data_IF_271185643951
#
_entry.id   IF_271185643951
#
_cell.length_a   1.000
_cell.length_b   1.000
_cell.length_c   1.000
_cell.angle_alpha   90.00
_cell.angle_beta   90.00
_cell.angle_gamma   90.00
#
_symmetry.space_group_name_H-M   'P 1'
#
loop_
_entity.id
_entity.type
_entity.pdbx_description
1 polymer ?
#
# COMPACT_ATOMS: atom_id res chain seq x y z
N UNK A 1 -1.13 -0.10 -9.98
CA UNK A 1 -2.30 0.01 -9.77
C UNK A 1 -1.45 -2.11 -9.78
N UNK A 2 -1.71 -2.91 -8.70
CA UNK A 2 -1.34 -3.95 -8.82
C UNK A 2 -2.45 -4.83 -8.91
N UNK A 3 -2.71 -5.93 -10.03
CA UNK A 3 -3.60 -6.49 -10.27
C UNK A 3 -3.73 -7.65 -9.97
N UNK A 4 -4.72 -8.37 -10.17
CA UNK A 4 -4.89 -9.80 -10.12
C UNK A 4 -6.18 -10.30 -10.20
N UNK A 5 -6.79 -11.06 -10.84
CA UNK A 5 -8.52 -11.37 -11.39
C UNK A 5 -8.92 -10.38 -11.10
N UNK A 6 -8.86 -8.86 -11.26
CA UNK A 6 -9.67 -7.31 -11.10
C UNK A 6 -10.53 -7.27 -12.29
N UNK A 7 -11.11 -8.36 -12.93
CA UNK A 7 -11.95 -7.84 -13.89
C UNK A 7 -13.14 -7.23 -14.01
N UNK A 8 -13.61 -7.46 -12.87
CA UNK A 8 -15.29 -6.97 -12.16
C UNK A 8 -14.90 -5.50 -11.96
N UNK A 9 -14.16 -5.32 -10.94
CA UNK A 9 -14.11 -4.11 -10.57
C UNK A 9 -13.24 -2.86 -11.27
N UNK A 10 -12.15 -3.46 -12.14
CA UNK A 10 -10.83 -2.55 -12.58
C UNK A 10 -11.48 -1.27 -13.30
N UNK A 11 -12.66 -1.45 -13.63
CA UNK A 11 -13.55 -0.64 -14.92
C UNK A 11 -13.82 0.59 -13.93
N UNK A 12 -14.68 0.13 -12.67
CA UNK A 12 -15.24 1.23 -11.66
C UNK A 12 -14.36 2.44 -11.40
N UNK A 13 -12.91 1.17 -10.51
CA UNK A 13 -12.41 2.26 -9.82
C UNK A 13 -11.16 3.08 -10.96
N UNK A 14 -11.39 2.88 -12.47
CA UNK A 14 -10.67 3.90 -13.19
C UNK A 14 -11.76 4.93 -13.78
N UNK A 15 -12.88 4.54 -13.96
CA UNK A 15 -13.90 5.51 -14.25
C UNK A 15 -13.32 6.36 -12.69
N UNK A 16 -13.46 6.25 -11.90
CA UNK A 16 -12.99 7.01 -10.46
C UNK A 16 -12.30 7.66 -10.52
N UNK A 17 -11.39 7.75 -10.81
CA UNK A 17 -9.61 8.51 -11.25
C UNK A 17 -10.02 9.86 -11.83
N UNK A 18 -9.53 10.46 -10.95
CA UNK A 18 -9.64 11.95 -11.76
C UNK A 18 -8.94 12.50 -13.24
N UNK A 19 -9.25 12.84 -13.93
CA UNK A 19 -9.12 12.90 -15.59
C UNK A 19 -7.77 12.97 -16.05
N UNK A 20 -7.01 13.49 -14.92
CA UNK A 20 -6.04 14.46 -14.97
C UNK A 20 -4.73 13.43 -14.51
N UNK A 21 -4.80 12.31 -13.81
CA UNK A 21 -4.07 11.22 -13.42
C UNK A 21 -4.45 9.99 -14.45
N UNK A 22 -5.30 10.08 -15.10
CA UNK A 22 -5.63 8.55 -16.01
C UNK A 22 -4.65 8.55 -17.19
N UNK A 23 -3.89 9.30 -17.68
CA UNK A 23 -2.79 9.30 -18.37
C UNK A 23 -1.68 8.65 -17.77
N UNK A 24 -1.48 8.51 -16.28
CA UNK A 24 -0.63 8.58 -15.95
C UNK A 24 -0.78 7.03 -14.85
N UNK A 25 -1.56 6.44 -15.56
CA UNK A 25 -1.69 5.33 -14.34
C UNK A 25 -1.38 4.01 -15.10
N UNK A 26 -0.43 3.53 -14.76
CA UNK A 26 0.09 1.56 -14.69
C UNK A 26 -0.37 1.42 -14.40
N UNK A 27 -1.09 -0.22 -14.60
CA UNK A 27 -1.35 -1.58 -14.05
C UNK A 27 -0.23 -2.66 -14.27
N UNK A 28 0.06 -3.25 -13.35
CA UNK A 28 0.50 -4.55 -13.29
C UNK A 28 0.02 -5.97 -12.79
N UNK A 29 -0.02 -6.49 -13.67
CA UNK A 29 -0.76 -7.78 -13.74
C UNK A 29 0.35 -9.17 -13.02
N UNK A 30 -0.18 -9.70 -11.81
CA UNK A 30 0.50 -10.93 -11.62
C UNK A 30 -0.24 -12.13 -12.27
N UNK A 31 -0.40 -12.35 -13.37
CA UNK A 31 -0.55 -13.35 -14.08
C UNK A 31 -2.45 -13.86 -13.82
N UNK A 32 -2.65 -12.56 -14.30
CA UNK A 32 -4.68 -13.16 -14.12
C UNK A 32 -5.19 -14.05 -15.01
N UNK A 33 -5.65 -14.67 -14.57
CA UNK A 33 -6.62 -15.75 -15.51
C UNK A 33 -7.98 -15.21 -15.88
N UNK A 34 -8.55 -13.95 -15.33
CA UNK A 34 -9.73 -13.75 -15.82
C UNK A 34 -9.34 -12.59 -16.99
N UNK A 35 -10.34 -11.93 -17.58
CA UNK A 35 -10.18 -11.10 -18.20
C UNK A 35 -9.93 -9.24 -17.85
N UNK A 36 -8.99 -9.13 -16.96
CA UNK A 36 -8.81 -8.00 -16.12
C UNK A 36 -7.47 -7.54 -17.34
N UNK A 37 -6.76 -7.78 -17.80
CA UNK A 37 -5.74 -7.73 -18.87
C UNK A 37 -5.98 -6.75 -20.21
N UNK A 38 -7.18 -7.28 -20.89
CA UNK A 38 -8.26 -7.32 -21.97
C UNK A 38 -8.53 -5.89 -21.50
N UNK A 39 -9.36 -5.80 -20.48
CA UNK A 39 -10.15 -4.22 -20.18
C UNK A 39 -9.73 -3.42 -19.75
N UNK A 40 -8.43 -3.93 -18.56
CA UNK A 40 -7.56 -1.92 -18.80
C UNK A 40 -6.91 -1.90 -20.16
N UNK A 41 -6.62 -2.62 -21.07
CA UNK A 41 -5.78 -2.02 -22.07
C UNK A 41 -7.16 -1.40 -23.09
N UNK A 42 -8.54 -2.01 -22.86
CA UNK A 42 -9.44 -1.37 -23.75
C UNK A 42 -9.99 0.12 -23.25
N UNK A 43 -9.38 0.25 -21.56
CA UNK A 43 -9.47 1.67 -21.04
C UNK A 43 -8.23 2.68 -21.10
N UNK A 44 -7.38 2.33 -21.98
CA UNK A 44 -6.08 3.02 -22.23
C UNK A 44 -5.03 3.04 -21.39
N UNK A 45 -5.45 1.56 -19.90
CA UNK A 45 -4.60 1.83 -18.99
C UNK A 45 -3.15 1.48 -19.70
N UNK A 46 -1.64 1.90 -19.18
CA UNK A 46 -0.41 1.18 -19.20
C UNK A 46 -0.21 -0.05 -18.56
N UNK A 47 -0.30 -1.42 -19.44
CA UNK A 47 -0.35 -2.39 -18.80
C UNK A 47 1.01 -2.90 -18.66
N UNK A 48 1.65 -3.93 -17.62
CA UNK A 48 2.62 -4.91 -17.86
C UNK A 48 2.15 -6.09 -17.15
N UNK A 49 2.52 -6.96 -17.63
CA UNK A 49 2.22 -8.42 -17.06
C UNK A 49 3.64 -9.01 -16.75
N UNK A 50 3.49 -9.43 -15.47
CA UNK A 50 4.60 -10.37 -15.35
C UNK A 50 4.38 -11.73 -15.70
N UNK A 51 5.41 -12.35 -16.04
CA UNK A 51 5.75 -13.59 -16.61
C UNK A 51 5.47 -14.72 -15.39
N UNK A 52 5.33 -14.38 -14.18
CA UNK A 52 4.54 -15.53 -13.19
C UNK A 52 4.33 -14.80 -11.87
N UNK A 53 3.14 -15.32 -11.50
CA UNK A 53 2.51 -15.00 -10.50
C UNK A 53 3.45 -15.08 -9.24
N UNK A 54 3.82 -13.58 -8.39
CA UNK A 54 4.80 -13.57 -7.71
C UNK A 54 3.82 -12.97 -6.47
N UNK A 55 3.24 -12.74 -6.13
CA UNK A 55 2.26 -12.36 -5.06
C UNK A 55 2.45 -11.25 -4.79
N UNK A 56 1.91 -10.80 -3.75
CA UNK A 56 1.34 -9.24 -3.69
C UNK A 56 2.13 -8.73 -3.56
N UNK A 57 3.17 -8.97 -2.77
CA UNK A 57 4.59 -7.91 -2.56
C UNK A 57 5.12 -7.97 -3.94
N UNK A 58 5.30 -8.76 -4.36
CA UNK A 58 6.45 -8.60 -5.47
C UNK A 58 5.70 -8.48 -6.81
N UNK A 59 4.14 -8.08 -6.80
CA UNK A 59 3.48 -7.37 -7.56
C UNK A 59 3.25 -5.42 -7.65
N UNK A 60 3.65 -5.17 -6.06
CA UNK A 60 3.92 -3.70 -5.83
C UNK A 60 5.27 -3.08 -6.35
N UNK A 61 6.23 -3.99 -6.16
CA UNK A 61 7.57 -4.32 -5.94
C UNK A 61 7.73 -3.49 -7.21
N UNK A 62 7.09 -4.41 -8.75
CA UNK A 62 6.94 -4.09 -10.35
C UNK A 62 6.27 -2.58 -10.27
N UNK A 63 5.40 -2.66 -9.66
CA UNK A 63 4.20 -0.95 -9.55
C UNK A 63 5.46 0.12 -9.20
N UNK A 64 6.35 -0.09 -8.59
CA UNK A 64 7.06 1.46 -8.16
C UNK A 64 8.51 0.98 -9.06
N UNK A 65 8.57 0.47 -9.15
CA UNK A 65 9.99 0.20 -10.15
C UNK A 65 9.39 0.85 -11.40
N UNK A 66 8.30 0.22 -12.42
CA UNK A 66 7.64 0.85 -13.37
C UNK A 66 7.79 2.46 -13.17
N UNK A 67 6.73 2.88 -12.17
CA UNK A 67 6.74 3.92 -11.88
C UNK A 67 7.51 5.16 -12.27
N UNK A 68 9.00 4.44 -11.82
CA UNK A 68 10.17 5.33 -11.52
C UNK A 68 10.60 5.15 -12.51
N UNK A 69 10.91 3.90 -13.30
CA UNK A 69 10.99 4.28 -15.10
C UNK A 69 10.80 5.31 -15.85
N UNK A 70 8.84 5.60 -15.43
CA UNK A 70 8.35 6.57 -16.22
C UNK A 70 8.94 8.30 -15.19
N UNK A 71 9.56 8.45 -14.67
CA UNK A 71 10.06 9.27 -14.27
C UNK A 71 8.91 9.90 -13.30
N UNK A 72 8.49 9.33 -12.45
CA UNK A 72 7.57 9.79 -11.50
C UNK A 72 8.28 10.58 -9.98
N UNK A 73 7.56 11.34 -9.99
CA UNK A 73 8.10 12.65 -8.79
C UNK A 73 7.13 11.76 -7.58
N UNK A 74 6.10 11.37 -7.62
CA UNK A 74 5.02 11.00 -6.92
C UNK A 74 4.58 9.71 -6.96
N UNK A 75 4.28 8.46 -6.29
CA UNK A 75 3.40 7.68 -6.81
C UNK A 75 2.01 6.85 -6.07
N UNK A 76 1.20 6.96 -6.35
CA UNK A 76 -0.17 6.50 -5.34
C UNK A 76 -0.38 5.19 -5.57
N UNK A 77 -0.02 4.23 -4.98
CA UNK A 77 -0.88 2.47 -5.08
C UNK A 77 -2.19 3.08 -4.58
N UNK A 78 -2.62 2.18 -5.69
CA UNK A 78 -4.56 2.21 -5.93
C UNK A 78 -4.33 0.62 -5.69
N UNK A 79 -5.40 -0.43 -5.11
CA UNK A 79 -5.55 -1.31 -5.43
C UNK A 79 -7.21 -1.45 -6.03
N UNK A 80 -7.18 -2.20 -7.53
CA UNK A 80 -8.40 -1.80 -8.88
C UNK A 80 -9.26 -2.98 -7.79
N UNK A 81 -9.67 -3.12 -6.37
CA UNK A 81 -10.80 -3.99 -5.73
C UNK A 81 -12.25 -3.33 -5.09
N UNK A 82 -12.11 -1.58 -5.47
CA UNK A 82 -12.96 -1.01 -5.36
C UNK A 82 -13.49 -0.56 -3.87
N UNK A 83 -11.96 -0.98 -2.88
CA UNK A 83 -12.27 -0.71 -1.53
C UNK A 83 -12.10 0.72 -1.36
N UNK A 84 -10.83 1.35 -1.79
CA UNK A 84 -10.88 2.67 -1.86
C UNK A 84 -11.58 3.61 -3.22
N UNK A 85 -11.70 4.80 -2.51
CA UNK A 85 -12.60 5.84 -3.55
C UNK A 85 -11.43 6.62 -3.98
N UNK A 86 -11.45 6.37 -5.34
CA UNK A 86 -10.16 7.16 -5.98
C UNK A 86 -9.83 8.23 -6.00
N UNK A 87 -10.89 9.09 -6.11
CA UNK A 87 -11.56 10.22 -5.99
C UNK A 87 -10.40 11.37 -5.37
N UNK A 88 -10.15 10.76 -4.19
CA UNK A 88 -9.03 11.15 -3.07
C UNK A 88 -7.46 10.95 -3.51
N UNK A 89 -6.83 10.19 -5.08
CA UNK A 89 -5.73 10.64 -5.00
C UNK A 89 -5.24 11.94 -5.13
N UNK A 90 -5.61 12.92 -5.35
CA UNK A 90 -5.11 14.18 -5.85
C UNK A 90 -4.67 14.99 -3.80
N UNK A 91 -5.47 14.33 -3.29
CA UNK A 91 -5.14 14.89 -1.65
C UNK A 91 -3.92 13.77 -1.44
N UNK A 92 -3.82 12.71 -1.44
CA UNK A 92 -2.52 11.93 -0.83
C UNK A 92 -1.62 12.25 -1.96
N UNK A 93 -1.78 12.77 -3.31
CA UNK A 93 -0.48 13.59 -3.95
C UNK A 93 -0.19 15.08 -3.57
N UNK A 94 -0.71 15.78 -2.96
CA UNK A 94 -0.75 17.15 -2.47
C UNK A 94 -0.38 17.33 -1.73
N UNK A 95 -0.54 16.61 -0.39
CA UNK A 95 0.37 16.76 0.94
C UNK A 95 2.02 16.12 0.85
N UNK A 96 2.48 15.20 -0.79
CA UNK A 96 3.52 15.28 -0.53
C UNK A 96 4.58 16.67 -1.18
N UNK A 97 3.64 16.53 -2.23
CA UNK A 97 4.07 17.83 -3.46
C UNK A 97 4.08 19.20 -2.47
N UNK A 98 3.19 19.37 -1.15
CA UNK A 98 3.70 20.51 -0.14
C UNK A 98 4.53 20.95 0.62
N UNK A 99 5.53 18.75 0.66
CA UNK A 99 6.58 18.73 1.21
C UNK A 99 6.44 18.17 2.73
N UNK A 100 4.96 17.91 3.38
CA UNK A 100 4.53 18.32 4.40
C UNK A 100 5.07 16.78 4.80
N UNK A 101 4.56 15.50 4.26
CA UNK A 101 4.81 14.18 4.50
C UNK A 101 5.67 13.64 3.01
N UNK A 102 6.48 12.46 3.12
CA UNK A 102 7.07 11.98 2.44
C UNK A 102 6.66 10.76 1.75
N UNK A 103 5.57 10.36 3.02
CA UNK A 103 4.89 8.92 2.77
C UNK A 103 3.53 9.76 3.11
N UNK A 104 2.21 9.02 2.74
CA UNK A 104 1.18 10.04 3.18
C UNK A 104 -0.16 8.18 2.74
N UNK A 105 -0.84 7.88 3.92
CA UNK A 105 -1.77 6.39 4.07
C UNK A 105 -3.01 6.93 3.90
N UNK A 106 -4.00 6.40 3.75
CA UNK A 106 -5.41 6.39 3.12
C UNK A 106 -5.80 6.26 4.60
N UNK A 107 -6.14 6.65 5.64
CA UNK A 107 -6.55 6.39 7.55
C UNK A 107 -8.38 6.09 6.87
N UNK A 108 -8.37 4.58 6.90
CA UNK A 108 -10.08 4.10 7.08
C UNK A 108 -10.72 4.07 8.22
N UNK A 109 -10.02 4.37 9.24
CA UNK A 109 -10.58 4.52 10.53
C UNK A 109 -10.62 5.87 10.86
N UNK A 110 -11.86 6.52 10.23
CA UNK A 110 -12.41 8.21 11.17
C UNK A 110 -12.92 8.22 12.13
N UNK A 111 -13.73 6.67 12.01
CA UNK A 111 -14.84 6.64 13.64
C UNK A 111 -15.25 4.96 13.80
N UNK A 112 -15.19 4.64 14.68
CA UNK A 112 -15.86 3.41 14.93
C UNK A 112 -17.16 2.86 13.97
N UNK A 113 -18.02 3.75 14.70
CA UNK A 113 -19.23 3.63 13.74
C UNK A 113 -18.91 3.64 12.40
N UNK A 114 -18.59 4.38 11.79
CA UNK A 114 -17.86 4.91 10.27
C UNK A 114 -17.54 3.47 9.44
N UNK A 115 -16.37 2.58 10.32
CA UNK A 115 -15.77 1.77 10.16
C UNK A 115 -16.52 0.34 10.15
N UNK A 116 -17.46 0.00 11.20
CA UNK A 116 -18.19 -1.12 11.20
C UNK A 116 -19.44 -0.90 10.24
N UNK A 117 -20.43 0.45 10.36
CA UNK A 117 -20.93 0.46 9.00
C UNK A 117 -21.15 0.12 7.63
N UNK A 118 -19.43 0.63 7.14
CA UNK A 118 -18.78 0.17 6.06
C UNK A 118 -18.67 -1.48 5.82
N UNK A 119 -18.51 -1.79 6.78
CA UNK A 119 -18.74 -3.45 6.41
C UNK A 119 -17.60 -3.84 7.70
N UNK A 120 -16.80 -3.26 7.86
CA UNK A 120 -15.37 -3.74 9.07
C UNK A 120 -16.05 -5.05 10.01
N UNK A 121 -15.59 -5.86 10.23
CA UNK A 121 -15.76 -6.93 11.10
C UNK A 121 -15.28 -6.56 12.22
N UNK A 122 -15.96 -6.48 13.50
CA UNK A 122 -15.37 -5.68 14.87
C UNK A 122 -14.38 -6.11 15.46
N UNK A 123 -14.20 -7.90 15.40
CA UNK A 123 -13.06 -8.50 15.74
C UNK A 123 -11.73 -7.69 15.13
N UNK A 124 -11.56 -7.41 13.74
CA UNK A 124 -10.92 -6.91 12.62
C UNK A 124 -10.50 -5.52 13.41
N UNK A 125 -11.18 -4.89 13.71
CA UNK A 125 -11.57 -3.11 14.29
C UNK A 125 -10.62 -2.89 15.04
N UNK A 126 -10.68 -4.14 16.49
CA UNK A 126 -10.37 -3.59 17.61
C UNK A 126 -8.76 -4.45 17.36
N UNK A 127 -7.96 -5.82 16.49
CA UNK A 127 -7.17 -6.09 16.22
C UNK A 127 -6.27 -4.84 15.31
N UNK A 128 -6.47 -3.97 14.57
CA UNK A 128 -6.10 -3.34 13.84
C UNK A 128 -5.86 -1.64 14.60
N UNK A 129 -6.98 -1.62 15.64
CA UNK A 129 -6.66 -0.40 16.57
C UNK A 129 -6.02 -0.50 17.25
N UNK A 130 -5.60 -2.10 17.96
CA UNK A 130 -4.47 -2.47 19.19
C UNK A 130 -3.36 -2.66 18.60
N UNK A 131 -2.75 -3.02 17.51
CA UNK A 131 -1.75 -2.99 16.36
C UNK A 131 -1.19 -1.82 15.71
N UNK A 132 -2.09 -1.11 15.53
CA UNK A 132 -1.64 0.63 15.47
C UNK A 132 -1.17 1.28 16.30
N UNK A 133 -1.94 1.00 17.78
CA UNK A 133 -1.32 1.54 18.79
C UNK A 133 0.21 1.30 19.60
N UNK A 134 0.29 -0.07 19.32
CA UNK A 134 1.44 -0.86 19.57
C UNK A 134 2.39 -0.13 18.89
N UNK A 135 2.11 -0.18 17.17
CA UNK A 135 3.21 0.52 16.17
C UNK A 135 3.71 1.64 16.64
N UNK A 136 2.32 2.81 17.07
CA UNK A 136 2.64 3.95 16.77
C UNK A 136 3.56 4.04 18.33
N UNK A 137 3.77 3.62 19.51
CA UNK A 137 4.26 3.58 20.52
C UNK A 137 5.88 3.01 20.34
N UNK A 138 6.03 2.12 19.42
CA UNK A 138 7.33 1.25 19.01
C UNK A 138 7.86 2.13 18.15
N UNK A 139 7.33 2.86 17.20
CA UNK A 139 8.07 3.40 16.21
C UNK A 139 8.03 5.28 16.49
N UNK A 140 7.27 5.58 17.43
CA UNK A 140 7.30 6.92 17.73
C UNK A 140 6.55 7.59 16.80
N UNK A 141 5.48 7.20 16.11
CA UNK A 141 4.35 7.67 15.26
C UNK A 141 3.31 8.34 15.71
N UNK A 142 2.11 8.82 14.83
CA UNK A 142 1.12 8.65 15.65
C UNK A 142 -0.09 8.92 14.36
N UNK A 143 0.31 7.90 13.83
CA UNK A 143 -1.05 7.34 12.70
C UNK A 143 -2.34 6.93 12.88
N UNK A 144 -3.75 7.26 12.56
CA UNK A 144 -4.58 6.74 12.62
C UNK A 144 -4.58 5.12 12.04
N UNK A 145 -4.37 4.58 11.12
CA UNK A 145 -4.22 3.51 10.24
C UNK A 145 -2.80 3.32 9.81
N UNK A 146 -2.11 1.91 10.32
CA UNK A 146 -0.92 1.12 9.61
C UNK A 146 -0.83 0.16 8.50
N UNK A 147 -2.43 0.23 8.60
CA UNK A 147 -2.66 -1.39 7.86
C UNK A 147 -3.55 -0.91 6.56
N UNK A 148 -3.40 0.41 6.37
CA UNK A 148 -3.68 0.62 5.14
C UNK A 148 -2.87 0.67 3.64
N UNK A 149 -3.84 -0.12 2.54
CA UNK A 149 -3.45 -0.24 0.96
C UNK A 149 -3.15 0.90 0.21
N UNK A 150 -3.64 2.04 0.71
CA UNK A 150 -3.88 3.28 -0.43
C UNK A 150 -3.03 3.91 0.60
N UNK A 151 -1.89 4.04 -0.16
CA UNK A 151 -0.83 4.72 -0.13
C UNK A 151 0.16 5.78 -1.33
N UNK A 152 0.55 6.94 -0.85
CA UNK A 152 1.60 7.78 -1.26
C UNK A 152 2.83 7.80 -1.30
N UNK A 153 3.78 8.08 -2.35
CA UNK A 153 5.19 8.06 -1.73
C UNK A 153 6.16 8.86 -2.75
N UNK A 154 6.52 9.70 -2.34
CA UNK A 154 7.59 10.07 -2.97
C UNK A 154 8.33 9.46 -3.59
N UNK A 155 9.08 10.21 -4.89
CA UNK A 155 10.28 9.19 -5.59
C UNK A 155 11.49 9.11 -4.88
N UNK A 156 11.98 9.98 -3.85
CA UNK A 156 12.74 9.79 -3.04
C UNK A 156 13.17 9.09 -2.11
N UNK A 157 11.52 8.54 -1.50
CA UNK A 157 11.37 7.25 -0.87
C UNK A 157 11.44 6.08 -1.00
N UNK A 158 11.01 6.36 -2.60
CA UNK A 158 11.13 4.42 -3.49
C UNK A 158 12.67 4.53 -3.60
N UNK A 159 13.39 5.40 -3.77
CA UNK A 159 14.72 5.48 -4.73
C UNK A 159 15.55 4.84 -3.51
N UNK A 160 15.42 5.88 -1.97
CA UNK A 160 16.30 5.28 -0.66
C UNK A 160 16.07 4.00 -0.52
N UNK A 161 14.58 3.58 0.05
CA UNK A 161 14.58 1.94 0.58
C UNK A 161 14.42 0.97 -0.33
N UNK A 162 15.26 0.09 0.14
CA UNK A 162 15.50 -1.31 -0.42
C UNK A 162 14.67 -2.35 -0.07
N UNK A 163 13.72 -1.89 -0.87
CA UNK A 163 12.03 -2.50 -1.16
C UNK A 163 12.06 -4.16 -1.81
N UNK A 164 12.62 -4.12 -2.38
CA UNK A 164 13.04 -5.00 -3.01
C UNK A 164 13.59 -6.43 -2.08
N UNK A 165 14.02 -6.00 -1.05
CA UNK A 165 14.50 -7.26 0.09
C UNK A 165 13.25 -7.55 0.33
N UNK A 166 12.11 -6.87 0.31
CA UNK A 166 10.76 -6.88 1.52
C UNK A 166 10.41 -8.39 0.98
N UNK A 167 8.92 -8.91 1.83
CA UNK A 167 8.54 -9.77 1.27
C UNK A 167 7.90 -9.65 0.21
N UNK A 168 7.21 -10.90 -0.54
CA UNK A 168 6.35 -11.22 -2.11
C UNK A 168 5.45 -11.10 -1.56
N UNK A 169 4.96 -11.03 0.01
CA UNK A 169 3.29 -11.54 0.57
C UNK A 169 3.38 -10.32 1.02
N UNK A 170 1.76 -10.17 1.57
CA UNK A 170 0.75 -8.85 2.30
C UNK A 170 1.58 -8.14 3.65
N UNK A 171 3.09 -9.07 3.97
CA UNK A 171 4.02 -8.38 4.81
C UNK A 171 4.61 -7.34 4.22
N UNK A 172 4.95 -7.07 2.96
CA UNK A 172 5.88 -5.88 2.24
C UNK A 172 4.91 -4.67 2.76
N UNK A 173 4.05 -4.43 2.82
CA UNK A 173 3.36 -3.05 3.15
C UNK A 173 3.86 -2.30 4.40
N UNK A 174 3.35 -3.15 5.34
CA UNK A 174 4.60 -3.10 6.88
C UNK A 174 5.72 -2.58 6.80
N UNK A 175 6.86 -3.90 6.19
CA UNK A 175 8.15 -3.93 5.65
C UNK A 175 8.59 -2.67 5.67
N UNK A 176 7.76 -1.76 4.27
CA UNK A 176 8.21 -0.53 3.45
C UNK A 176 7.89 0.35 4.48
N UNK A 177 6.61 0.68 5.39
CA UNK A 177 6.07 1.34 5.96
C UNK A 177 7.82 1.28 7.12
N UNK A 178 7.88 0.27 7.73
CA UNK A 178 8.73 0.45 9.01
C UNK A 178 10.01 0.89 7.88
N UNK A 179 10.64 0.50 7.37
CA UNK A 179 12.05 0.98 6.84
C UNK A 179 12.02 2.59 6.15
N UNK A 180 10.50 3.02 5.92
CA UNK A 180 10.88 4.41 5.62
C UNK A 180 10.63 5.26 6.83
N UNK A 181 10.25 5.04 8.01
CA UNK A 181 10.27 4.99 9.46
C UNK A 181 11.92 5.45 9.99
N UNK A 182 12.41 3.83 9.61
CA UNK A 182 14.15 3.40 9.72
C UNK A 182 14.75 4.85 9.17
N UNK A 183 14.37 5.26 7.82
CA UNK A 183 15.19 6.15 7.10
C UNK A 183 15.12 7.53 7.56
N UNK A 184 14.02 7.52 8.09
CA UNK A 184 13.67 9.81 8.77
C UNK A 184 12.70 10.01 8.03
N UNK A 185 11.82 9.35 6.65
CA UNK A 185 10.75 9.69 6.15
C UNK A 185 9.77 10.46 7.19
N UNK A 186 9.05 11.93 6.57
CA UNK A 186 8.22 12.17 7.29
C UNK A 186 6.60 11.53 6.72
N UNK A 187 6.33 10.85 7.87
CA UNK A 187 4.96 9.70 7.10
C UNK A 187 3.56 10.61 8.06
N UNK A 188 2.66 10.89 7.50
CA UNK A 188 1.46 11.33 7.60
C UNK A 188 0.34 10.34 7.25
N UNK A 189 -1.11 10.63 7.64
CA UNK A 189 -2.04 9.76 6.86
C UNK A 189 -3.24 10.77 6.96
N UNK A 190 -4.34 11.06 5.75
CA UNK A 190 -5.89 11.24 5.88
C UNK A 190 -6.95 10.63 5.79
N UNK A 191 -7.71 11.24 6.42
CA UNK A 191 -9.05 10.15 6.26
C UNK A 191 -9.68 9.86 4.96
N UNK A 192 -9.91 8.71 4.60
CA UNK A 192 -10.14 8.40 3.18
C UNK A 192 -11.71 7.60 3.96
N UNK A 193 -12.72 7.36 2.47
CA UNK A 193 -13.63 7.07 2.40
C UNK A 193 -13.35 5.29 2.11
N UNK A 194 -14.03 4.12 2.89
CA UNK A 194 -13.34 2.82 2.60
C UNK A 194 -14.68 2.13 2.25
N UNK A 195 -14.70 1.21 1.26
CA UNK A 195 -16.01 0.68 1.28
C UNK A 195 -15.50 -1.23 0.99
N UNK A 196 -16.56 -1.92 2.13
CA UNK A 196 -16.28 -3.44 2.54
C UNK A 196 -17.20 -3.81 1.52
N UNK A 197 -16.69 -4.75 0.47
CA UNK A 197 -17.50 -5.35 -0.47
C UNK A 197 -17.56 -6.79 -0.14
N UNK A 198 -18.66 -7.86 0.34
CA UNK A 198 -18.11 -9.33 0.11
C UNK A 198 -17.38 -9.95 -0.68
N UNK A 199 -16.88 -9.58 -1.95
CA UNK A 199 -16.24 -9.78 -2.71
C UNK A 199 -14.91 -9.37 -2.69
N UNK A 200 -14.78 -8.44 -1.95
CA UNK A 200 -13.29 -8.19 -1.68
C UNK A 200 -12.51 -8.61 -1.12
N UNK A 201 -10.83 -8.49 -1.78
CA UNK A 201 -10.10 -9.21 -1.24
C UNK A 201 -9.72 -9.19 0.44
N UNK A 202 -10.71 -10.23 1.01
CA UNK A 202 -10.93 -10.00 2.41
C UNK A 202 -9.53 -11.26 2.72
N UNK A 203 -8.47 -11.08 2.93
CA UNK A 203 -7.61 -11.80 3.86
C UNK A 203 -7.82 -13.11 4.57
N UNK A 204 -7.59 -13.82 4.18
CA UNK A 204 -8.21 -15.14 5.27
C UNK A 204 -7.67 -15.05 6.61
N UNK A 205 -8.07 -15.44 7.70
CA UNK A 205 -7.62 -15.16 9.04
C UNK A 205 -6.57 -15.95 9.36
N UNK A 206 -6.09 -17.21 8.47
CA UNK A 206 -4.50 -17.24 8.43
C UNK A 206 -3.30 -16.34 7.71
N UNK A 207 -4.01 -15.94 6.83
CA UNK A 207 -3.38 -14.84 6.07
C UNK A 207 -2.92 -13.58 7.00
N UNK A 208 -4.53 -13.11 7.88
CA UNK A 208 -3.95 -11.94 8.77
C UNK A 208 -3.24 -12.50 9.76
N UNK A 209 -2.85 -13.54 10.23
CA UNK A 209 -2.11 -13.88 10.92
C UNK A 209 -0.50 -14.18 10.75
N UNK A 210 -0.28 -14.53 10.04
CA UNK A 210 1.00 -14.51 8.97
C UNK A 210 1.22 -12.84 8.61
N UNK A 211 0.36 -12.13 8.25
CA UNK A 211 0.15 -10.93 7.92
C UNK A 211 1.36 -10.36 9.55
N UNK A 212 0.53 -10.39 10.50
CA UNK A 212 0.55 -9.57 11.89
C UNK A 212 1.94 -10.10 12.06
N UNK A 213 2.22 -11.18 11.83
CA UNK A 213 3.77 -11.73 12.39
C UNK A 213 4.32 -11.05 11.70
N UNK A 214 4.74 -10.92 10.45
CA UNK A 214 5.34 -10.10 9.74
C UNK A 214 5.71 -8.66 9.76
N UNK A 215 4.87 -8.35 10.31
CA UNK A 215 4.43 -6.76 10.75
C UNK A 215 5.31 -6.51 12.33
N UNK A 216 5.40 -7.39 13.33
CA UNK A 216 5.56 -7.69 14.04
C UNK A 216 7.40 -7.77 14.24
N UNK A 217 7.50 -8.58 13.06
CA UNK A 217 8.48 -9.19 12.64
C UNK A 217 9.67 -7.72 12.23
N UNK A 218 9.24 -7.22 11.46
CA UNK A 218 9.73 -5.53 10.87
C UNK A 218 10.16 -4.72 12.28
N UNK A 219 8.64 -4.95 13.16
CA UNK A 219 9.28 -3.88 13.73
C UNK A 219 10.30 -4.03 15.17
N UNK A 220 10.46 -5.81 15.16
CA UNK A 220 11.42 -6.02 15.86
C UNK A 220 12.74 -5.78 15.78
N UNK A 221 12.84 -6.46 14.18
CA UNK A 221 14.23 -5.99 12.90
C UNK A 221 14.59 -4.93 13.18
N UNK A 222 14.12 -3.92 12.90
CA UNK A 222 14.00 -2.46 12.85
C UNK A 222 14.74 -2.13 14.40
N UNK A 223 14.13 -2.34 15.35
CA UNK A 223 14.35 -2.10 16.68
C UNK A 223 16.20 -2.59 17.05
N UNK A 224 16.51 -3.92 16.52
CA UNK A 224 17.39 -4.30 16.58
C UNK A 224 18.44 -3.89 15.92
N UNK A 225 18.31 -3.61 14.68
CA UNK A 225 19.14 -2.76 13.98
C UNK A 225 19.38 -1.21 14.27
N UNK A 226 18.55 -0.56 14.90
CA UNK A 226 18.44 0.36 15.44
C UNK A 226 19.73 0.43 16.36
N UNK A 227 19.72 -0.71 16.94
CA UNK A 227 21.03 -0.92 18.17
C UNK A 227 21.98 -1.41 17.91
N UNK A 228 22.29 -1.49 16.52
CA UNK A 228 23.56 -2.78 15.92
C UNK A 228 23.49 -4.24 16.32
N UNK A 229 22.19 -4.37 16.70
CA UNK A 229 22.51 -6.14 17.01
C UNK A 229 22.32 -7.13 16.28
N UNK A 230 21.67 -6.79 14.84
CA UNK A 230 21.70 -7.36 13.99
C UNK A 230 22.09 -6.76 12.38
N UNK A 231 22.19 -7.04 11.25
CA UNK A 231 22.31 -6.32 10.53
C UNK A 231 21.76 -7.10 9.38
N UNK A 232 20.40 -6.19 9.01
CA UNK A 232 19.27 -6.78 8.30
C UNK A 232 19.25 -5.88 6.59
N UNK A 233 19.54 -6.16 6.03
CA UNK A 233 19.45 -5.90 4.69
C UNK A 233 18.45 -4.77 4.01
N UNK A 234 16.92 -5.05 4.86
CA UNK A 234 15.94 -4.36 4.88
C UNK A 234 16.53 -2.91 4.83
N UNK A 235 17.18 -2.53 6.31
CA UNK A 235 17.66 -1.59 6.74
C UNK A 235 19.05 -1.28 6.55
N UNK A 236 19.57 -1.20 5.40
CA UNK A 236 21.00 -0.48 4.42
C UNK A 236 20.46 0.05 3.37
N UNK A 237 20.57 1.71 3.45
CA UNK A 237 19.94 2.37 2.37
C UNK A 237 20.86 1.92 1.34
N UNK A 238 19.87 1.85 0.18
CA UNK A 238 20.37 1.86 -1.13
C UNK A 238 21.45 2.72 -1.75
N UNK A 239 22.41 2.21 -2.43
CA UNK A 239 23.51 3.21 -2.84
C UNK A 239 23.35 3.89 -4.06
#
# INVERSE_FOLDING_TARGET
>A
MPAYNAAKTIKSVYLDIPKEYKKDCILVDDLSSDKTVEIARRLGIKVIQRKKNGGYGANQKTCYEAALECGADIVVMLHPDNQYDARVLPALAKVIELKICDVVLGNRIRTRKEAIQGGMPRWKYFINRTSTFIENLTLGQSLGDFHSGLRAYSSEVLRTVPFENNSDDFAFDQEFLVQSIHFGFKIGDIPVPVRYFEDSSSISFRRSLRYGVGGVSAVICQILTKFKLINDKRFIKKI
#
